data_IF_341820533258
#
_entry.id   IF_341820533258
#
_cell.length_a   1.000
_cell.length_b   1.000
_cell.length_c   1.000
_cell.angle_alpha   90.00
_cell.angle_beta   90.00
_cell.angle_gamma   90.00
#
_symmetry.space_group_name_H-M   'P 1'
#
loop_
_entity.id
_entity.type
_entity.pdbx_description
1 polymer ?
#
# COMPACT_ATOMS: atom_id res chain seq x y z
N UNK A 1 -8.65 -16.05 6.86
CA UNK A 1 -9.28 -15.07 5.73
C UNK A 1 -11.03 -14.92 5.61
N UNK A 2 -11.73 -13.94 6.39
CA UNK A 2 -12.69 -13.77 5.98
C UNK A 2 -13.66 -13.51 4.65
N UNK A 3 -14.31 -14.58 4.24
CA UNK A 3 -14.68 -13.98 2.68
C UNK A 3 -15.29 -12.50 2.62
N UNK A 4 -15.30 -11.29 1.75
CA UNK A 4 -15.78 -10.41 1.46
C UNK A 4 -14.92 -9.54 2.19
N UNK A 5 -14.08 -9.71 3.18
CA UNK A 5 -12.84 -8.46 4.11
C UNK A 5 -12.31 -7.57 2.97
N UNK A 6 -12.32 -6.27 3.43
CA UNK A 6 -11.44 -5.62 3.15
C UNK A 6 -9.88 -5.53 3.64
N UNK A 7 -9.03 -5.71 2.28
CA UNK A 7 -7.74 -5.96 2.96
C UNK A 7 -6.68 -4.67 2.17
N UNK A 8 -5.76 -4.33 3.48
CA UNK A 8 -4.68 -3.19 3.50
C UNK A 8 -3.42 -3.87 3.26
N UNK A 9 -2.83 -4.02 2.02
CA UNK A 9 -1.41 -4.22 1.89
C UNK A 9 -0.52 -3.49 2.15
N UNK A 10 0.42 -2.87 3.50
CA UNK A 10 0.77 -2.34 3.78
C UNK A 10 2.26 -2.56 3.62
N UNK A 11 2.60 -3.78 3.00
CA UNK A 11 4.23 -4.38 3.33
C UNK A 11 4.81 -3.70 2.31
N UNK A 12 6.43 -3.39 2.33
CA UNK A 12 6.89 -3.47 1.24
C UNK A 12 8.41 -3.90 1.20
N UNK A 13 8.42 -5.50 0.76
CA UNK A 13 9.63 -6.18 0.38
C UNK A 13 10.03 -6.27 -0.69
N UNK A 14 11.08 -5.99 -1.05
CA UNK A 14 12.17 -6.07 -2.16
C UNK A 14 12.96 -7.23 -2.36
N UNK A 15 12.46 -7.66 -3.33
CA UNK A 15 12.92 -9.48 -3.79
C UNK A 15 13.95 -8.99 -5.19
N UNK A 16 14.93 -9.88 -4.92
CA UNK A 16 15.86 -9.52 -6.54
C UNK A 16 15.62 -10.72 -6.81
N UNK A 17 15.75 -10.54 -8.17
CA UNK A 17 15.55 -12.14 -9.14
C UNK A 17 17.01 -12.28 -9.23
N UNK A 18 17.82 -13.04 -8.95
CA UNK A 18 19.01 -13.85 -8.96
C UNK A 18 19.42 -13.67 -10.57
N UNK A 19 19.40 -14.45 -11.39
CA UNK A 19 18.78 -14.31 -12.75
C UNK A 19 19.12 -13.20 -13.71
N UNK A 20 18.10 -12.80 -13.27
CA UNK A 20 18.25 -11.15 -13.98
C UNK A 20 18.70 -9.41 -13.43
N UNK A 21 19.18 -10.15 -11.70
CA UNK A 21 19.42 -8.90 -11.42
C UNK A 21 18.46 -8.06 -10.84
N UNK A 22 17.38 -7.98 -11.67
CA UNK A 22 16.02 -7.01 -11.08
C UNK A 22 15.35 -7.37 -10.04
N UNK A 23 15.06 -5.90 -9.41
CA UNK A 23 14.14 -5.65 -8.07
C UNK A 23 12.71 -5.82 -8.62
N UNK A 24 11.94 -6.61 -7.67
CA UNK A 24 10.61 -6.42 -7.65
C UNK A 24 9.91 -6.24 -6.08
N UNK A 25 8.75 -5.41 -5.76
CA UNK A 25 8.49 -4.92 -4.72
C UNK A 25 7.19 -6.58 -4.64
N UNK A 26 7.01 -6.59 -3.08
CA UNK A 26 6.21 -7.75 -2.70
C UNK A 26 5.67 -7.00 -1.61
N UNK A 27 4.19 -6.87 -1.12
CA UNK A 27 3.77 -7.18 -0.19
C UNK A 27 3.41 -8.25 1.12
N UNK A 28 2.92 -8.26 2.36
CA UNK A 28 2.95 -8.82 3.22
C UNK A 28 1.96 -10.02 2.70
N UNK A 29 0.83 -9.93 1.60
CA UNK A 29 -0.18 -10.69 1.77
C UNK A 29 0.18 -11.29 0.84
N UNK A 30 -0.24 -12.52 1.03
CA UNK A 30 -0.46 -13.75 -0.30
C UNK A 30 -1.32 -13.29 -1.64
N UNK A 31 -1.02 -14.01 -2.63
CA UNK A 31 -1.63 -13.36 -3.56
C UNK A 31 -3.06 -13.86 -3.57
N UNK A 32 -3.45 -15.44 -3.04
CA UNK A 32 -4.21 -16.45 -3.38
C UNK A 32 -5.69 -15.24 -2.52
N UNK A 33 -5.31 -14.32 -1.68
CA UNK A 33 -6.43 -13.61 -1.12
C UNK A 33 -7.04 -12.27 -1.85
N UNK A 34 -6.65 -12.33 -3.16
CA UNK A 34 -7.46 -11.57 -4.04
C UNK A 34 -8.76 -12.53 -4.44
N UNK A 35 -8.77 -13.64 -4.40
CA UNK A 35 -9.59 -14.67 -4.64
C UNK A 35 -10.83 -15.11 -3.26
N UNK A 36 -10.46 -14.40 -2.51
CA UNK A 36 -11.60 -14.46 -1.30
C UNK A 36 -12.00 -12.72 -0.43
N UNK A 37 -10.90 -11.82 -0.96
CA UNK A 37 -11.48 -10.41 -0.07
C UNK A 37 -12.44 -9.72 -1.15
N UNK A 38 -13.23 -9.00 -0.41
CA UNK A 38 -14.44 -8.47 -1.35
C UNK A 38 -13.71 -7.00 -2.10
N UNK A 39 -12.57 -5.85 -1.18
CA UNK A 39 -11.79 -5.09 -1.58
C UNK A 39 -10.30 -5.96 -0.99
N UNK A 40 -8.73 -5.40 -2.43
CA UNK A 40 -7.66 -5.44 -2.01
C UNK A 40 -6.76 -4.50 -2.54
N UNK A 41 -6.13 -3.72 -1.53
CA UNK A 41 -5.35 -2.82 -2.23
C UNK A 41 -4.02 -3.72 -3.02
N UNK A 42 -3.54 -3.48 -3.74
CA UNK A 42 -2.54 -4.06 -4.60
C UNK A 42 -1.21 -3.27 -4.16
N UNK A 43 -0.34 -4.49 -4.23
CA UNK A 43 1.76 -3.39 -4.20
C UNK A 43 2.00 -4.25 -5.38
N UNK A 44 2.78 -3.60 -6.43
CA UNK A 44 3.05 -2.04 -6.06
C UNK A 44 1.47 -1.44 -6.43
N UNK A 45 1.20 -0.22 -6.23
CA UNK A 45 0.56 1.09 -6.31
C UNK A 45 -0.77 1.44 -5.47
N UNK A 46 -0.98 0.71 -4.35
CA UNK A 46 -1.84 0.78 -3.48
C UNK A 46 -1.61 1.79 -1.93
N UNK A 47 -0.60 1.56 -1.23
CA UNK A 47 -0.60 2.67 -0.21
C UNK A 47 0.26 3.34 -0.10
N UNK A 48 1.52 2.54 -0.93
CA UNK A 48 2.54 3.75 -1.42
C UNK A 48 2.53 5.29 -1.38
N UNK A 49 1.20 5.37 -2.42
CA UNK A 49 0.76 6.89 -3.39
C UNK A 49 0.13 7.12 -2.16
N UNK A 50 -0.31 6.79 -1.65
CA UNK A 50 -1.51 7.47 -0.42
C UNK A 50 -1.21 8.00 0.64
N UNK A 51 0.25 7.08 1.16
CA UNK A 51 1.20 7.84 2.05
C UNK A 51 1.63 9.05 1.87
N UNK A 52 2.06 9.60 0.29
CA UNK A 52 2.28 10.98 0.27
C UNK A 52 1.56 12.36 0.25
N UNK A 53 0.16 11.54 -0.16
CA UNK A 53 -0.95 11.87 -0.49
C UNK A 53 -1.77 12.70 0.97
N UNK A 54 -1.46 11.76 1.82
CA UNK A 54 -1.81 11.86 3.43
C UNK A 54 -0.58 13.12 3.85
N UNK A 55 0.72 12.67 3.94
CA UNK A 55 1.71 14.12 4.66
C UNK A 55 1.29 15.12 3.76
N UNK A 56 0.88 15.18 2.44
CA UNK A 56 0.36 17.03 2.01
C UNK A 56 -0.82 17.43 2.82
N UNK A 57 -1.62 16.23 2.87
CA UNK A 57 -2.77 17.07 3.12
C UNK A 57 -2.74 16.98 4.93
N UNK A 58 -2.18 16.35 5.18
CA UNK A 58 -1.62 16.98 7.20
C UNK A 58 -0.65 18.20 7.28
N UNK A 59 0.09 18.53 5.91
CA UNK A 59 0.65 19.67 6.11
C UNK A 59 -0.13 20.61 5.70
N UNK A 60 -1.24 21.07 4.97
CA UNK A 60 -2.02 21.52 4.79
C UNK A 60 -2.97 22.26 5.72
N UNK A 61 -3.80 21.10 6.66
CA UNK A 61 -4.35 21.35 7.78
C UNK A 61 -3.73 21.68 8.79
N UNK A 62 -2.26 21.31 8.89
CA UNK A 62 -1.81 22.07 10.14
C UNK A 62 -1.06 23.83 9.76
N UNK A 63 -1.28 24.11 8.45
CA UNK A 63 -1.01 25.81 8.26
C UNK A 63 -2.38 26.07 8.03
N UNK A 64 -3.65 25.75 7.74
CA UNK A 64 -4.56 26.14 8.19
C UNK A 64 -5.12 26.88 10.07
N UNK A 65 -4.91 25.54 10.21
CA UNK A 65 -4.99 25.64 12.13
C UNK A 65 -4.34 26.62 12.08
N UNK A 66 -3.35 27.42 11.62
CA UNK A 66 -2.37 28.73 12.62
C UNK A 66 -3.00 30.15 11.93
N UNK A 67 -4.21 29.44 11.20
CA UNK A 67 -4.65 30.55 10.71
C UNK A 67 -5.88 31.23 11.08
N UNK A 68 -6.36 30.29 11.81
CA UNK A 68 -7.83 30.54 12.80
C UNK A 68 -7.44 30.63 14.16
#
# INVERSE_FOLDING_TARGET
>A
MQPGAAVIDVGITRVVNEETGKAKLHGDVDPAVASVAGFLSPTPGGVGPMTRAMLMKNVVEAAERQLS
#
